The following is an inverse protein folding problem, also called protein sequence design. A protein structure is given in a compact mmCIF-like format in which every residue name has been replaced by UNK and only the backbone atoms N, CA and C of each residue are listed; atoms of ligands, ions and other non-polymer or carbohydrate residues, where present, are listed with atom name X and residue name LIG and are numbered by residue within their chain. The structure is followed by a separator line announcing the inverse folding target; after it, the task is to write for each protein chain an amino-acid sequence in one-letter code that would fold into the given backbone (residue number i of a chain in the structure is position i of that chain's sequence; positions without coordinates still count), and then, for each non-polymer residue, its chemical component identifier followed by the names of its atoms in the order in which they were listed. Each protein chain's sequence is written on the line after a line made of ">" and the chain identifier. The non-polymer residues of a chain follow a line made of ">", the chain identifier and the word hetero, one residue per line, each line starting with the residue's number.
data_IF_680929786416
#
_entry.id   IF_680929786416
#
_cell.length_a   1.000
_cell.length_b   1.000
_cell.length_c   1.000
_cell.angle_alpha   90.00
_cell.angle_beta   90.00
_cell.angle_gamma   90.00
#
_symmetry.space_group_name_H-M   'P 1'
#
loop_
_entity.id
_entity.type
_entity.pdbx_description
1 polymer ?
#
# COMPACT_ATOMS: atom_id res chain seq x y z
N UNK A 1 1.17 -3.92 -4.20
CA UNK A 1 1.91 -4.54 -3.48
C UNK A 1 0.85 -5.14 -2.54
N UNK A 2 0.06 -4.27 -1.87
CA UNK A 2 -0.98 -4.47 -0.63
C UNK A 2 -1.12 -6.21 -0.57
N UNK A 3 -1.56 -6.36 -1.35
CA UNK A 3 -1.98 -8.07 -1.37
C UNK A 3 -0.49 -8.96 -0.54
N UNK A 4 0.29 -9.12 -0.88
CA UNK A 4 1.75 -9.46 -0.94
C UNK A 4 2.04 -8.68 0.55
N UNK A 5 1.78 -7.65 0.48
CA UNK A 5 2.23 -6.59 2.24
C UNK A 5 1.50 -7.72 3.16
N UNK A 6 0.07 -7.63 2.70
CA UNK A 6 -1.01 -7.99 3.97
C UNK A 6 -0.69 -8.99 4.36
N UNK A 7 -0.52 -10.26 3.52
CA UNK A 7 -0.13 -11.72 3.07
C UNK A 7 1.21 -11.67 4.33
N UNK A 8 1.89 -10.62 3.96
CA UNK A 8 3.05 -11.23 4.82
C UNK A 8 3.17 -10.53 6.63
N UNK A 9 1.95 -9.40 6.80
CA UNK A 9 2.12 -9.23 7.63
C UNK A 9 1.12 -10.31 8.55
N UNK A 10 0.55 -10.84 8.09
CA UNK A 10 -0.49 -12.03 9.08
C UNK A 10 0.82 -13.48 8.83
N UNK A 11 1.54 -13.60 8.03
CA UNK A 11 2.72 -14.70 8.34
C UNK A 11 3.53 -14.05 9.58
N UNK A 12 3.65 -13.17 9.45
CA UNK A 12 4.72 -12.26 10.59
C UNK A 12 3.88 -12.40 12.32
N UNK A 13 2.73 -12.07 12.46
CA UNK A 13 1.70 -12.44 13.27
C UNK A 13 1.92 -13.64 13.89
N UNK A 14 1.79 -14.63 13.17
CA UNK A 14 1.87 -16.25 13.45
C UNK A 14 3.67 -16.63 14.25
N UNK A 15 4.62 -15.61 13.11
CA UNK A 15 5.89 -15.93 13.81
C UNK A 15 6.19 -15.05 15.20
N UNK A 16 5.49 -13.89 15.54
CA UNK A 16 5.36 -13.18 16.87
C UNK A 16 3.88 -13.99 17.69
N UNK A 17 3.43 -15.40 17.46
CA UNK A 17 2.51 -16.09 18.03
C UNK A 17 1.18 -14.65 18.77
N UNK A 18 0.80 -14.32 18.06
CA UNK A 18 0.11 -12.98 18.23
C UNK A 18 -1.50 -13.73 17.58
N UNK A 19 -1.31 -14.69 16.83
CA UNK A 19 -2.46 -15.73 16.17
C UNK A 19 -1.77 -16.84 15.89
N UNK A 20 -2.77 -18.35 15.58
CA UNK A 20 -1.92 -19.65 15.70
C UNK A 20 -2.48 -19.97 14.26
N UNK A 21 -2.38 -21.15 14.12
CA UNK A 21 -2.44 -21.53 12.34
C UNK A 21 -3.95 -21.54 11.69
N UNK A 22 -5.02 -21.47 12.88
CA UNK A 22 -6.42 -21.91 12.30
C UNK A 22 -7.17 -20.48 11.66
N UNK A 23 -6.40 -19.26 12.51
CA UNK A 23 -6.43 -17.65 12.84
C UNK A 23 -5.70 -17.36 11.59
N UNK A 24 -4.80 -18.00 11.36
CA UNK A 24 -4.06 -17.16 9.91
C UNK A 24 -4.93 -17.76 8.84
N UNK A 25 -5.29 -19.06 8.44
CA UNK A 25 -5.47 -19.42 7.33
C UNK A 25 -7.07 -18.96 7.23
N UNK A 26 -8.04 -18.76 8.46
CA UNK A 26 -9.09 -17.77 8.30
C UNK A 26 -8.72 -16.13 7.94
N UNK A 27 -7.37 -15.83 8.39
CA UNK A 27 -7.02 -14.22 8.21
C UNK A 27 -7.40 -14.48 6.76
N UNK A 28 -6.25 -15.49 5.70
CA UNK A 28 -5.64 -15.66 4.61
C UNK A 28 -7.17 -15.31 3.49
N UNK A 29 -8.04 -16.22 4.20
CA UNK A 29 -9.62 -16.47 3.04
C UNK A 29 -10.28 -14.89 3.45
N UNK A 30 -10.40 -14.46 4.59
CA UNK A 30 -10.68 -12.71 4.58
C UNK A 30 -9.92 -11.71 3.70
N UNK A 31 -8.57 -12.11 3.77
CA UNK A 31 -7.98 -10.72 3.18
C UNK A 31 -8.19 -10.87 1.46
N UNK A 32 -8.03 -12.55 1.03
CA UNK A 32 -8.75 -13.01 -0.24
C UNK A 32 -10.53 -12.53 -0.67
N UNK A 33 -11.20 -12.42 -0.09
CA UNK A 33 -12.59 -11.81 0.20
C UNK A 33 -12.63 -10.49 -0.25
N UNK A 34 -12.01 -9.96 0.50
CA UNK A 34 -11.88 -8.45 1.01
C UNK A 34 -11.47 -7.64 -0.48
N UNK A 35 -10.34 -8.78 -1.21
CA UNK A 35 -9.28 -7.93 -1.97
C UNK A 35 -10.18 -8.17 -3.29
N UNK A 36 -11.17 -8.88 -3.55
CA UNK A 36 -12.22 -9.31 -4.88
C UNK A 36 -13.21 -7.52 -4.60
N UNK A 37 -12.85 -6.77 -3.57
CA UNK A 37 -13.87 -5.87 -3.70
C UNK A 37 -13.27 -4.03 -4.09
N UNK A 38 -11.54 -4.78 -4.22
CA UNK A 38 -10.63 -3.56 -4.56
C UNK A 38 -10.25 -3.76 -5.76
N UNK A 39 -10.11 -2.32 -6.66
CA UNK A 39 -9.59 -2.68 -7.69
C UNK A 39 -8.04 -2.10 -7.99
N UNK A 40 -7.42 -3.00 -8.25
CA UNK A 40 -5.87 -2.65 -8.31
C UNK A 40 -5.96 -1.55 -9.43
N UNK A 41 -4.44 -1.50 -8.91
CA UNK A 41 -3.72 -0.41 -9.76
C UNK A 41 -2.46 -0.99 -10.66
N UNK A 42 -2.81 -1.56 -11.73
CA UNK A 42 -1.81 -2.30 -12.74
C UNK A 42 -0.30 -1.80 -12.55
N UNK A 43 0.91 -2.56 -12.77
CA UNK A 43 2.05 -1.67 -12.40
C UNK A 43 2.60 -2.23 -13.93
N UNK A 44 2.22 -1.02 -14.51
CA UNK A 44 3.45 -1.33 -15.95
C UNK A 44 4.36 -0.44 -15.72
N UNK A 45 5.05 -0.15 -17.19
CA UNK A 45 6.84 0.33 -17.45
C UNK A 45 6.55 1.79 -17.30
N UNK A 46 5.18 2.37 -17.37
CA UNK A 46 5.17 3.90 -17.12
C UNK A 46 5.05 4.34 -15.77
N UNK A 47 4.23 3.22 -14.86
CA UNK A 47 4.23 3.58 -13.32
C UNK A 47 5.38 3.14 -12.80
N UNK A 48 6.28 1.94 -13.39
CA UNK A 48 7.83 1.69 -12.44
C UNK A 48 8.26 2.93 -12.79
N UNK A 49 8.56 3.91 -14.05
CA UNK A 49 9.52 4.53 -14.18
C UNK A 49 9.35 6.27 -13.38
N UNK A 50 8.56 5.83 -13.10
CA UNK A 50 7.61 7.16 -12.03
C UNK A 50 8.11 7.08 -10.86
N UNK A 51 7.61 5.72 -10.13
CA UNK A 51 7.72 4.88 -9.21
C UNK A 51 9.58 4.72 -9.20
N UNK A 52 10.18 5.29 -9.80
CA UNK A 52 11.79 4.76 -10.03
C UNK A 52 11.84 6.55 -9.76
N UNK A 53 11.84 7.62 -10.39
CA UNK A 53 12.04 8.58 -9.98
C UNK A 53 11.67 8.93 -8.38
N UNK A 54 10.13 8.78 -8.04
CA UNK A 54 9.67 9.04 -6.44
C UNK A 54 10.82 8.97 -5.95
N UNK A 55 11.59 7.67 -5.85
CA UNK A 55 12.05 6.67 -4.73
C UNK A 55 13.30 7.52 -4.84
N UNK A 56 13.87 8.28 -5.83
CA UNK A 56 15.52 9.22 -5.98
C UNK A 56 14.97 10.40 -5.08
N UNK A 57 13.91 10.80 -5.53
CA UNK A 57 12.92 12.63 -5.18
C UNK A 57 13.40 12.41 -3.61
N UNK A 58 12.34 11.46 -3.43
CA UNK A 58 11.43 11.56 -1.97
C UNK A 58 12.43 10.53 -1.15
N UNK A 59 13.43 9.86 -1.59
CA UNK A 59 14.05 8.71 -0.50
C UNK A 59 13.18 7.96 0.30
N UNK A 60 12.09 7.67 -0.58
CA UNK A 60 11.21 6.02 -0.58
C UNK A 60 11.79 4.78 -0.82
N UNK A 61 11.80 3.92 -0.28
CA UNK A 61 11.53 2.65 -0.36
C UNK A 61 10.76 1.98 -1.88
N UNK A 62 11.38 0.90 -2.54
CA UNK A 62 10.93 0.60 -3.93
C UNK A 62 8.99 0.39 -3.59
N UNK A 63 8.99 -0.34 -3.07
CA UNK A 63 7.31 -0.34 -2.76
C UNK A 63 6.77 1.19 -2.26
N UNK A 64 7.00 1.80 -1.13
CA UNK A 64 6.37 3.06 -0.73
C UNK A 64 6.38 3.97 -2.35
N UNK A 65 7.26 3.91 -3.09
CA UNK A 65 7.61 4.56 -4.56
C UNK A 65 6.40 4.15 -5.44
N UNK A 66 5.88 2.73 -5.31
CA UNK A 66 5.06 1.99 -6.09
C UNK A 66 3.82 2.82 -5.57
N UNK A 67 3.47 2.41 -4.64
CA UNK A 67 2.30 2.99 -3.63
C UNK A 67 1.99 4.75 -4.10
N UNK A 68 2.97 5.51 -3.79
CA UNK A 68 3.19 6.37 -4.32
C UNK A 68 2.77 6.99 -5.56
N UNK A 69 2.90 6.30 -6.48
CA UNK A 69 2.93 6.32 -8.13
C UNK A 69 1.87 6.00 -8.69
N UNK A 70 1.21 4.91 -7.74
CA UNK A 70 -0.10 4.49 -8.13
C UNK A 70 -1.29 5.38 -7.78
N UNK A 71 -1.02 6.22 -6.94
CA UNK A 71 -1.71 7.04 -5.99
C UNK A 71 -2.10 8.24 -7.03
N UNK A 72 -1.10 8.48 -7.16
CA UNK A 72 -0.58 10.06 -8.23
C UNK A 72 -1.50 9.96 -9.33
N UNK A 73 -0.82 8.37 -10.34
CA UNK A 73 -1.93 8.20 -11.41
C UNK A 73 -3.48 8.33 -11.10
N UNK A 74 -4.35 8.16 -10.00
CA UNK A 74 -5.28 8.53 -9.76
C UNK A 74 -5.82 10.33 -9.18
N UNK A 75 -4.66 10.82 -9.14
CA UNK A 75 -5.02 11.73 -8.66
C UNK A 75 -6.27 13.17 -9.43
N UNK A 76 -6.15 12.70 -10.94
CA UNK A 76 -6.83 13.29 -11.55
C UNK A 76 -8.71 12.82 -11.00
N UNK A 77 -8.80 12.18 -10.34
CA UNK A 77 -10.38 11.66 -9.72
C UNK A 77 -9.96 12.06 -8.28
N UNK A 78 -11.30 12.37 -7.94
CA UNK A 78 -11.23 13.41 -6.67
C UNK A 78 -11.22 12.20 -5.44
N UNK A 79 -9.99 11.40 -5.19
CA UNK A 79 -9.26 10.65 -3.98
C UNK A 79 -8.38 10.93 -3.16
N UNK A 80 -8.75 10.83 -1.95
CA UNK A 80 -7.89 10.44 -1.02
C UNK A 80 -6.91 9.10 -0.63
N UNK A 81 -5.74 9.90 -0.70
CA UNK A 81 -5.01 8.31 -0.41
C UNK A 81 -5.06 8.40 1.62
N UNK A 82 -4.90 7.02 1.62
CA UNK A 82 -5.09 6.19 2.86
C UNK A 82 -4.07 5.51 3.39
N UNK A 83 -2.84 5.94 4.26
CA UNK A 83 -2.21 4.59 4.64
C UNK A 83 -1.78 5.12 6.28
N UNK A 84 -1.07 4.08 7.20
CA UNK A 84 -0.91 4.35 8.47
C UNK A 84 0.58 4.41 8.12
N UNK A 85 1.56 4.84 6.91
CA UNK A 85 2.90 4.63 7.35
C UNK A 85 2.99 6.60 6.69
N UNK A 86 3.76 7.05 8.12
CA UNK A 86 3.53 8.73 7.74
C UNK A 86 5.11 9.32 6.58
N UNK A 87 5.70 8.29 6.69
CA UNK A 87 6.59 8.66 5.01
C UNK A 87 5.73 8.89 4.33
N UNK A 88 4.80 7.66 3.62
CA UNK A 88 4.82 7.62 2.53
C UNK A 88 2.92 8.76 2.53
N UNK A 89 2.55 8.90 3.67
CA UNK A 89 1.66 10.19 3.84
C UNK A 89 1.91 11.51 3.50
N UNK A 90 3.59 11.73 3.90
CA UNK A 90 4.32 13.02 3.87
C UNK A 90 4.49 13.33 2.40
N UNK A 91 4.86 12.35 1.36
CA UNK A 91 5.01 12.08 0.12
C UNK A 91 4.09 12.55 -0.84
N UNK A 92 2.90 11.66 -0.19
CA UNK A 92 1.92 12.07 -1.23
C UNK A 92 0.97 13.84 -1.01
N UNK A 93 1.37 14.01 0.42
CA UNK A 93 0.88 15.41 0.68
C UNK A 93 1.27 16.38 -0.11
N UNK A 94 3.04 16.07 -0.22
CA UNK A 94 3.86 16.88 -1.12
C UNK A 94 3.39 17.05 -2.38
N UNK A 95 3.12 15.84 -3.15
CA UNK A 95 2.38 15.92 -4.18
C UNK A 95 0.84 16.05 -4.88
N UNK A 96 0.25 17.02 -3.82
CA UNK A 96 -1.20 17.58 -4.08
C UNK A 96 -1.65 16.50 -3.67
N UNK A 97 -2.04 15.27 -2.93
CA UNK A 97 -2.75 14.45 -2.71
C UNK A 97 -3.71 14.93 -1.40
N UNK A 98 -4.85 14.76 -1.28
CA UNK A 98 -5.32 14.71 0.10
C UNK A 98 -5.46 13.10 0.54
N UNK A 99 -4.73 13.36 2.11
CA UNK A 99 -4.25 12.57 2.84
C UNK A 99 -4.69 12.16 4.22
N UNK A 100 -5.66 10.67 4.25
CA UNK A 100 -6.16 10.44 5.92
C UNK A 100 -4.75 9.39 5.75
N UNK A 101 -4.40 9.68 7.46
CA UNK A 101 -3.19 8.94 8.46
C UNK A 101 -4.13 8.20 9.58
N UNK A 102 -4.07 6.19 9.15
CA UNK A 102 -4.76 5.73 10.15
C UNK A 102 -4.49 5.79 11.41
N UNK A 103 -3.39 6.52 11.68
CA UNK A 103 -2.70 6.36 12.92
C UNK A 103 -2.74 7.66 13.59
N UNK A 104 -2.96 8.88 13.15
CA UNK A 104 -3.74 9.89 13.98
C UNK A 104 -5.02 10.35 14.13
#
# INVERSE_FOLDING_TARGET
>A
MTYVEASAALASAVRAHRIDADEHEAALTVLADLWQEISAVEVDETLMRTAASLARTDALRGYDAIQCASALRLAGLDVVAVSGDNVLCESWHRHGLHVVNTNG
#
